data_IF_207650663087
#
_entry.id   IF_207650663087
#
_cell.length_a   1.000
_cell.length_b   1.000
_cell.length_c   1.000
_cell.angle_alpha   90.00
_cell.angle_beta   90.00
_cell.angle_gamma   90.00
#
_symmetry.space_group_name_H-M   'P 1'
#
loop_
_entity.id
_entity.type
_entity.pdbx_description
1 polymer ?
#
# COMPACT_ATOMS: atom_id res chain seq x y z
N UNK A 1 18.62 9.58 -4.60
CA UNK A 1 17.06 9.23 -5.21
C UNK A 1 16.86 7.87 -6.07
N UNK A 2 16.88 6.67 -4.85
CA UNK A 2 17.09 5.37 -5.97
C UNK A 2 15.69 4.83 -6.69
N UNK A 3 16.25 4.54 -8.13
CA UNK A 3 15.26 4.67 -9.12
C UNK A 3 13.23 4.21 -8.59
N UNK A 4 12.38 4.90 -8.11
CA UNK A 4 10.88 4.00 -8.00
C UNK A 4 10.48 3.83 -10.04
N UNK A 5 9.85 2.21 -9.68
CA UNK A 5 9.03 2.13 -10.63
C UNK A 5 7.72 2.51 -10.70
N UNK A 6 7.13 3.01 -9.44
CA UNK A 6 6.03 3.35 -9.33
C UNK A 6 5.63 4.26 -8.48
N UNK A 7 4.60 5.09 -8.75
CA UNK A 7 4.33 6.81 -8.67
C UNK A 7 3.67 6.66 -7.16
N UNK A 8 3.88 7.41 -6.15
CA UNK A 8 3.39 7.11 -4.80
C UNK A 8 2.60 8.77 -4.53
N UNK A 9 1.34 8.48 -4.69
CA UNK A 9 0.49 9.40 -3.94
C UNK A 9 0.44 9.60 -2.47
N UNK A 10 0.12 10.99 -2.30
CA UNK A 10 0.40 11.16 -0.49
C UNK A 10 -1.01 10.35 -0.34
N UNK A 11 -0.96 9.55 1.44
CA UNK A 11 -2.33 9.30 1.60
C UNK A 11 -2.63 9.15 3.31
N UNK A 12 -2.82 10.24 3.72
CA UNK A 12 -2.77 10.47 4.85
C UNK A 12 -4.22 9.64 5.89
N UNK A 13 -4.00 8.20 5.52
CA UNK A 13 -5.27 7.70 6.28
C UNK A 13 -4.78 6.75 7.27
N UNK A 14 -6.01 6.58 8.30
CA UNK A 14 -5.97 5.25 9.53
C UNK A 14 -5.47 3.98 8.86
N UNK A 15 -5.14 2.79 9.22
CA UNK A 15 -5.18 1.65 8.50
C UNK A 15 -4.74 0.63 9.72
N UNK A 16 -5.36 -0.59 9.83
CA UNK A 16 -5.09 -1.63 10.13
C UNK A 16 -3.95 -2.36 10.09
N UNK A 17 -3.28 -3.09 10.79
CA UNK A 17 -2.45 -3.80 10.21
C UNK A 17 -2.16 -5.31 11.08
N UNK A 18 -2.65 -6.24 10.32
CA UNK A 18 -3.20 -7.50 11.19
C UNK A 18 -1.68 -8.40 11.01
N UNK A 19 -1.09 -8.83 11.92
CA UNK A 19 0.40 -9.79 11.99
C UNK A 19 0.16 -10.92 12.87
N UNK A 20 0.46 -12.20 12.74
CA UNK A 20 0.65 -13.30 13.43
C UNK A 20 -0.80 -13.17 14.85
N UNK A 21 -2.01 -12.79 13.97
CA UNK A 21 -3.15 -12.70 14.44
C UNK A 21 -3.49 -11.79 15.57
N UNK A 22 -2.37 -10.44 15.81
CA UNK A 22 -2.23 -9.34 16.42
C UNK A 22 -2.53 -8.22 15.61
N UNK A 23 -3.81 -7.87 15.86
CA UNK A 23 -4.22 -6.26 15.28
C UNK A 23 -3.75 -4.71 15.78
N UNK A 24 -2.85 -4.21 15.05
CA UNK A 24 -2.24 -2.82 15.52
C UNK A 24 -2.54 -2.08 14.71
N UNK A 25 -2.72 -1.06 15.48
CA UNK A 25 -2.63 1.03 14.44
C UNK A 25 -1.51 1.42 13.73
N UNK A 26 -1.92 2.09 12.20
CA UNK A 26 -0.42 2.70 12.04
C UNK A 26 -1.27 3.92 11.15
N UNK A 27 -0.07 4.60 10.77
CA UNK A 27 -0.77 5.70 9.42
C UNK A 27 -0.25 5.70 8.44
N UNK A 28 -0.77 5.54 7.17
CA UNK A 28 -0.57 5.45 5.73
C UNK A 28 0.29 6.80 5.24
N UNK A 29 1.14 7.26 5.17
CA UNK A 29 1.70 8.57 4.66
C UNK A 29 1.50 8.62 3.10
N UNK A 30 1.86 7.43 2.53
CA UNK A 30 1.94 7.46 0.74
C UNK A 30 1.95 6.00 0.66
N UNK A 31 0.87 5.74 -0.64
CA UNK A 31 0.35 4.50 -1.27
C UNK A 31 1.13 5.16 -2.80
N UNK A 32 1.04 3.61 -3.48
CA UNK A 32 1.36 3.45 -4.74
C UNK A 32 0.83 1.89 -5.13
N UNK A 33 0.95 1.56 -6.40
CA UNK A 33 0.08 0.18 -6.70
C UNK A 33 0.66 -1.13 -6.36
N UNK A 34 1.88 -1.27 -5.89
CA UNK A 34 2.87 -1.67 -5.45
C UNK A 34 3.35 -1.95 -4.11
N UNK A 35 2.86 -0.90 -3.31
CA UNK A 35 3.98 -0.47 -2.21
C UNK A 35 3.24 0.62 -1.41
N UNK A 36 2.96 0.41 -0.30
CA UNK A 36 3.06 1.20 0.91
C UNK A 36 3.92 1.96 1.88
N UNK A 37 3.52 2.80 2.50
CA UNK A 37 4.80 3.22 3.98
C UNK A 37 3.61 4.07 4.36
N UNK A 38 3.82 2.98 6.24
CA UNK A 38 3.00 2.91 7.27
C UNK A 38 3.84 3.84 8.49
N UNK A 39 3.54 4.76 8.90
CA UNK A 39 4.05 4.96 10.60
C UNK A 39 3.42 4.22 11.56
N UNK A 40 3.96 3.71 11.97
CA UNK A 40 3.59 2.92 13.63
C UNK A 40 4.52 2.73 14.91
N UNK A 41 4.20 2.79 15.88
CA UNK A 41 5.12 2.64 16.92
C UNK A 41 5.31 0.92 17.40
N UNK A 42 4.47 -0.01 16.34
CA UNK A 42 4.71 -0.93 16.52
C UNK A 42 6.35 -1.92 15.40
N UNK A 43 7.15 -2.63 16.03
CA UNK A 43 7.90 -3.40 15.30
C UNK A 43 7.51 -4.38 14.43
N UNK A 44 7.45 -4.32 13.37
CA UNK A 44 7.14 -5.76 12.79
C UNK A 44 8.46 -6.38 12.03
N UNK A 45 8.77 -7.75 12.74
CA UNK A 45 10.39 -8.04 11.43
C UNK A 45 9.52 -7.80 9.98
N UNK A 46 11.28 -7.88 9.49
CA UNK A 46 11.21 -7.86 8.18
C UNK A 46 10.84 -9.19 7.21
N UNK A 47 10.19 -9.06 6.30
CA UNK A 47 9.51 -10.54 5.75
C UNK A 47 8.40 -10.77 6.50
N UNK A 48 8.01 -10.50 7.17
CA UNK A 48 6.71 -10.33 7.51
C UNK A 48 5.51 -10.70 6.69
N UNK A 49 4.71 -10.86 6.99
CA UNK A 49 3.46 -11.04 5.87
C UNK A 49 2.62 -10.29 6.74
N UNK A 50 1.44 -9.41 6.51
CA UNK A 50 0.75 -8.42 6.97
C UNK A 50 -0.83 -8.85 6.09
N UNK A 51 -1.43 -8.14 6.44
CA UNK A 51 -3.34 -8.18 6.34
C UNK A 51 -3.23 -6.16 6.42
N UNK A 52 -3.47 -5.52 5.73
CA UNK A 52 -3.41 -4.10 5.80
C UNK A 52 -5.24 -3.81 5.42
N UNK A 53 -5.74 -2.89 6.48
CA UNK A 53 -7.04 -2.60 6.31
C UNK A 53 -7.19 -1.03 6.58
N UNK A 54 -7.83 -0.37 5.34
CA UNK A 54 -8.69 1.28 5.29
C UNK A 54 -9.73 1.63 5.08
N UNK A 55 -10.37 1.80 6.06
CA UNK A 55 -11.53 2.12 5.70
C UNK A 55 -11.76 3.87 5.26
N UNK A 56 -12.57 3.24 3.92
CA UNK A 56 -12.61 5.20 3.10
C UNK A 56 -13.82 5.51 3.39
N UNK A 57 -14.66 4.37 3.54
CA UNK A 57 -16.45 4.25 3.58
C UNK A 57 -16.72 4.32 4.97
N UNK A 58 -18.61 4.16 5.19
CA UNK A 58 -18.95 3.35 6.23
C UNK A 58 -19.08 2.01 5.61
N UNK A 59 -18.84 1.71 4.48
CA UNK A 59 -19.36 0.26 4.07
C UNK A 59 -18.38 -0.29 2.96
N UNK A 60 -16.82 0.30 3.22
CA UNK A 60 -15.89 -0.15 2.22
C UNK A 60 -14.30 0.61 2.82
N UNK A 61 -13.52 -1.03 2.64
CA UNK A 61 -12.09 -0.83 3.04
C UNK A 61 -11.78 -1.14 2.00
N UNK A 62 -10.29 -0.77 1.43
CA UNK A 62 -9.35 -1.12 1.20
C UNK A 62 -8.34 -2.20 1.74
N UNK A 63 -8.41 -3.41 1.34
CA UNK A 63 -7.98 -4.40 1.97
C UNK A 63 -6.86 -5.07 1.56
N UNK A 64 -5.49 -5.13 1.58
CA UNK A 64 -4.37 -5.80 0.80
C UNK A 64 -3.25 -6.62 1.55
N UNK A 65 -3.11 -7.83 1.23
CA UNK A 65 -1.94 -8.73 1.84
C UNK A 65 -0.40 -8.15 0.87
N UNK A 66 0.67 -7.64 1.85
CA UNK A 66 1.55 -6.81 1.72
C UNK A 66 3.00 -7.25 2.72
N UNK A 67 4.05 -7.49 2.05
CA UNK A 67 4.95 -7.96 3.08
C UNK A 67 6.26 -6.57 3.84
N UNK A 68 6.48 -6.64 5.17
CA UNK A 68 7.36 -5.76 5.56
C UNK A 68 8.50 -6.07 4.51
N UNK A 69 8.71 -4.94 4.21
CA UNK A 69 10.50 -4.97 3.19
C UNK A 69 11.26 -3.79 3.27
N UNK A 70 11.02 -3.38 4.17
CA UNK A 70 12.10 -1.78 5.05
C UNK A 70 11.47 -1.51 6.14
N UNK A 71 12.47 -1.23 7.42
CA UNK A 71 12.25 -0.12 8.68
C UNK A 71 13.05 0.96 7.98
N UNK A 72 12.55 2.29 8.61
CA UNK A 72 12.92 3.55 8.44
C UNK A 72 12.90 4.07 9.83
N UNK A 73 13.96 4.70 10.33
CA UNK A 73 14.56 5.54 11.65
C UNK A 73 13.43 5.66 12.55
N UNK A 74 12.05 6.43 11.88
CA UNK A 74 11.30 6.97 13.17
C UNK A 74 10.16 6.09 12.95
N UNK A 75 10.33 4.17 12.94
CA UNK A 75 8.71 3.60 13.35
C UNK A 75 8.57 3.35 11.78
N UNK A 76 8.83 4.03 11.35
CA UNK A 76 8.43 3.58 9.76
C UNK A 76 8.49 2.29 8.96
N UNK A 77 7.50 1.79 8.48
CA UNK A 77 7.17 0.23 8.02
C UNK A 77 7.47 0.45 6.16
N UNK A 78 8.07 0.30 5.27
CA UNK A 78 8.06 0.34 3.73
C UNK A 78 7.72 -1.18 4.05
N UNK A 79 6.10 -1.14 3.00
CA UNK A 79 5.64 -2.33 2.77
C UNK A 79 5.15 -2.46 1.21
N UNK A 80 5.76 -4.10 1.07
CA UNK A 80 5.43 -4.04 -0.61
C UNK A 80 3.81 -4.79 -0.81
N UNK A 81 3.38 -4.56 -1.54
CA UNK A 81 2.20 -5.35 -2.12
C UNK A 81 2.04 -6.49 -2.76
N UNK A 82 1.35 -7.63 -2.10
CA UNK A 82 1.74 -8.92 -2.64
C UNK A 82 0.41 -9.41 -3.50
N UNK A 83 -0.93 -8.77 -2.88
CA UNK A 83 -2.40 -9.42 -3.65
C UNK A 83 -3.26 -8.52 -2.66
N UNK A 84 -4.20 -8.07 -3.70
CA UNK A 84 -5.74 -7.04 -3.31
C UNK A 84 -6.48 -7.59 -3.88
N UNK A 85 -7.67 -7.64 -3.38
CA UNK A 85 -8.94 -8.26 -4.42
C UNK A 85 -9.81 -6.86 -6.11
N UNK A 86 -9.98 -7.34 -6.72
CA UNK A 86 -10.19 -6.05 -7.62
C UNK A 86 -10.81 -5.07 -7.04
N UNK A 87 -11.81 -4.44 -6.50
CA UNK A 87 -12.33 -3.67 -5.99
C UNK A 87 -11.20 -2.60 -5.52
N UNK A 88 -10.37 -3.14 -4.24
CA UNK A 88 -9.17 -2.38 -3.92
C UNK A 88 -8.65 -2.53 -5.02
N UNK A 89 -8.07 -3.03 -5.81
CA UNK A 89 -7.31 -2.59 -6.88
C UNK A 89 -7.80 -0.95 -7.71
N UNK A 90 -9.38 -1.11 -8.34
CA UNK A 90 -9.51 -0.37 -8.78
C UNK A 90 -9.80 1.25 -8.18
N UNK A 91 -9.61 0.74 -6.80
CA UNK A 91 -10.12 2.47 -5.60
C UNK A 91 -8.43 2.73 -5.49
N UNK A 92 -7.37 1.88 -5.37
CA UNK A 92 -6.12 2.27 -5.40
C UNK A 92 -5.75 2.75 -6.53
N UNK A 93 -5.85 2.27 -8.02
CA UNK A 93 -5.59 2.70 -9.37
C UNK A 93 -6.46 4.34 -9.45
N UNK A 94 -7.54 4.35 -9.07
CA UNK A 94 -8.50 6.04 -8.91
C UNK A 94 -7.30 7.01 -7.99
N UNK A 95 -7.37 6.29 -6.48
CA UNK A 95 -6.61 7.08 -5.33
C UNK A 95 -5.30 8.03 -6.59
N UNK A 96 -4.39 7.08 -6.49
CA UNK A 96 -2.94 7.32 -7.26
C UNK A 96 -3.17 7.92 -8.25
N UNK A 97 -4.46 7.69 -9.51
CA UNK A 97 -4.66 8.63 -10.59
C UNK A 97 -5.04 9.64 -10.13
N UNK A 98 -5.57 10.44 -9.52
CA UNK A 98 -6.04 11.68 -8.53
C UNK A 98 -5.36 12.56 -7.90
N UNK A 99 -4.19 12.07 -7.16
CA UNK A 99 -3.62 12.78 -6.67
C UNK A 99 -2.16 12.61 -7.19
N UNK A 100 -1.89 12.04 -8.37
CA UNK A 100 -0.31 12.32 -9.25
C UNK A 100 -0.98 13.22 -10.51
N UNK A 101 -1.96 13.13 -11.05
CA UNK A 101 -2.60 14.46 -12.11
C UNK A 101 -2.08 13.79 -13.46
N UNK A 102 -1.08 12.41 -13.52
CA UNK A 102 -0.90 12.12 -14.69
C UNK A 102 -1.03 10.71 -15.17
N UNK A 103 -2.58 10.57 -15.57
CA UNK A 103 -3.14 9.54 -16.27
C UNK A 103 -2.37 8.62 -17.03
N UNK A 104 -1.51 9.22 -17.83
CA UNK A 104 -1.00 8.01 -18.61
C UNK A 104 0.01 7.39 -18.12
N UNK A 105 0.51 7.70 -17.18
CA UNK A 105 1.75 7.29 -15.96
C UNK A 105 1.39 6.27 -15.53
N UNK A 106 -0.10 6.67 -15.07
CA UNK A 106 -0.55 5.42 -13.93
C UNK A 106 -1.48 4.35 -14.56
N UNK A 107 -1.86 4.26 -15.82
CA UNK A 107 -2.32 3.87 -17.07
C UNK A 107 -0.55 2.19 -17.28
N UNK A 108 0.00 3.22 -17.68
CA UNK A 108 1.39 2.34 -17.79
C UNK A 108 1.70 1.50 -16.52
N UNK A 109 2.05 1.99 -15.22
CA UNK A 109 1.91 1.64 -13.95
C UNK A 109 0.91 0.24 -13.98
N UNK A 110 -0.26 0.44 -14.44
CA UNK A 110 -1.34 -0.45 -13.85
C UNK A 110 -1.29 -1.70 -14.86
N UNK A 111 -0.89 -1.57 -16.58
CA UNK A 111 0.33 -2.55 -17.32
C UNK A 111 0.75 -3.71 -16.65
N UNK A 112 2.15 -2.99 -16.28
CA UNK A 112 2.99 -3.48 -15.84
C UNK A 112 2.81 -3.98 -14.08
N UNK A 113 1.52 -3.64 -13.66
CA UNK A 113 1.41 -4.72 -12.11
C UNK A 113 0.74 -5.91 -12.73
N UNK A 114 -0.78 -5.50 -13.44
CA UNK A 114 -1.30 -6.58 -14.54
C UNK A 114 -0.13 -7.55 -14.48
N UNK A 115 0.45 -7.13 -15.07
CA UNK A 115 1.78 -8.54 -16.03
C UNK A 115 2.33 -9.09 -14.95
N UNK A 116 2.31 -8.42 -13.29
CA UNK A 116 2.99 -9.13 -12.22
C UNK A 116 2.25 -10.44 -11.47
N UNK A 117 0.67 -10.10 -11.93
CA UNK A 117 -0.30 -10.80 -10.96
C UNK A 117 -0.22 -11.96 -11.96
N UNK A 118 -0.08 -11.68 -13.24
CA UNK A 118 -0.17 -13.29 -13.97
C UNK A 118 0.68 -13.76 -14.18
N UNK A 119 2.23 -13.59 -13.82
CA UNK A 119 3.76 -14.19 -13.75
C UNK A 119 3.48 -15.13 -12.53
#
# INVERSE_FOLDING_TARGET
MKNRAFTRAKFSKNATITVGGQTIGGQIENISLRGLFVQTKHQIPLNSSVEVSVQYSKNSSLDLKATVVRHEAEAGLGMRINRMDIPSLIYLRNLVTVHCGDQNRVMDETKKMVSYMIS
#
